data_IF_733356109351
#
_entry.id   IF_733356109351
#
_cell.length_a   1.000
_cell.length_b   1.000
_cell.length_c   1.000
_cell.angle_alpha   90.00
_cell.angle_beta   90.00
_cell.angle_gamma   90.00
#
_symmetry.space_group_name_H-M   'P 1'
#
loop_
_entity.id
_entity.type
_entity.pdbx_description
1 polymer ?
#
# COMPACT_ATOMS: atom_id res chain seq x y z
N UNK A 1 -7.59 -4.40 -4.96
CA UNK A 1 -6.30 -4.82 -4.68
C UNK A 1 -6.27 -4.13 -3.56
N UNK A 2 -6.66 -2.97 -2.59
CA UNK A 2 -6.90 -2.47 -1.22
C UNK A 2 -5.71 -1.05 -2.27
N UNK A 3 -4.75 -1.46 -2.63
CA UNK A 3 -3.53 0.02 -2.62
C UNK A 3 -3.10 -0.11 -3.70
N UNK A 4 -3.19 0.43 -5.20
CA UNK A 4 -2.61 0.27 -6.26
C UNK A 4 -1.21 0.66 -6.00
N UNK A 5 -0.23 -0.04 -6.43
CA UNK A 5 1.31 0.69 -6.39
C UNK A 5 1.35 0.51 -8.03
N UNK A 6 1.95 2.16 -8.74
CA UNK A 6 2.51 2.10 -10.55
C UNK A 6 3.60 2.48 -10.35
N UNK A 7 4.46 1.45 -10.56
CA UNK A 7 5.92 1.53 -11.31
C UNK A 7 5.82 3.20 -12.21
N UNK A 8 7.24 3.31 -12.13
CA UNK A 8 7.62 4.41 -12.88
C UNK A 8 8.11 4.26 -14.72
N UNK A 9 8.29 3.43 -14.35
CA UNK A 9 8.03 2.50 -16.38
C UNK A 9 7.31 2.06 -16.48
N UNK A 10 5.77 2.24 -15.75
CA UNK A 10 4.38 1.36 -16.53
C UNK A 10 3.65 2.72 -17.54
N UNK A 11 3.96 2.47 -18.82
CA UNK A 11 3.00 2.78 -19.84
C UNK A 11 1.83 2.37 -20.15
N UNK A 12 1.16 1.23 -19.86
CA UNK A 12 -0.36 0.86 -19.87
C UNK A 12 -1.13 1.43 -19.48
N UNK A 13 -2.40 1.26 -19.69
CA UNK A 13 -3.81 1.74 -19.36
C UNK A 13 -3.83 0.98 -18.01
N UNK A 14 -4.07 2.35 -16.68
CA UNK A 14 -4.21 2.07 -15.37
C UNK A 14 -5.61 1.43 -15.20
N UNK A 15 -5.79 0.20 -14.82
CA UNK A 15 -7.06 -0.35 -14.50
C UNK A 15 -7.30 -0.62 -12.96
N UNK A 16 -8.18 -0.25 -12.45
CA UNK A 16 -8.99 -0.24 -11.15
C UNK A 16 -9.74 -0.88 -10.90
N UNK A 17 -9.34 -2.33 -9.89
CA UNK A 17 -9.63 -3.18 -9.21
C UNK A 17 -10.86 -2.40 -8.13
N UNK A 18 -12.28 -2.36 -8.39
CA UNK A 18 -13.23 -1.96 -7.56
C UNK A 18 -13.77 -3.47 -6.55
N UNK A 19 -13.87 -2.75 -5.77
CA UNK A 19 -14.39 -4.16 -4.33
C UNK A 19 -15.77 -3.50 -3.64
N UNK A 20 -16.75 -3.59 -4.12
CA UNK A 20 -18.12 -3.30 -3.35
C UNK A 20 -18.19 -4.59 -1.61
N UNK A 21 -17.90 -3.31 -0.82
CA UNK A 21 -17.72 -4.14 0.65
C UNK A 21 -18.68 -4.59 1.21
N UNK A 22 -19.97 -3.55 0.75
CA UNK A 22 -21.37 -3.85 1.52
C UNK A 22 -22.18 -4.55 1.16
N UNK A 23 -23.60 -4.19 1.52
CA UNK A 23 -24.14 -5.38 1.64
C UNK A 23 -25.31 -5.01 0.21
N UNK A 24 -25.59 -3.72 -0.17
CA UNK A 24 -25.90 -3.43 -1.03
C UNK A 24 -25.61 -3.05 -2.44
N UNK A 25 -26.54 -3.05 -3.66
CA UNK A 25 -25.78 -3.21 -5.09
C UNK A 25 -25.16 -2.00 -4.87
N UNK A 26 -24.18 -1.42 -5.66
CA UNK A 26 -23.82 -0.18 -6.42
C UNK A 26 -23.50 -0.19 -8.05
N UNK A 27 -24.82 0.64 -8.66
CA UNK A 27 -24.10 0.62 -9.99
C UNK A 27 -23.32 2.24 -10.02
N UNK A 28 -22.28 1.78 -10.98
CA UNK A 28 -21.18 3.06 -11.49
C UNK A 28 -21.28 3.37 -13.33
N UNK A 29 -21.69 4.74 -13.13
CA UNK A 29 -21.98 5.54 -14.09
C UNK A 29 -20.64 5.75 -14.95
N UNK A 30 -20.59 5.92 -16.23
CA UNK A 30 -19.52 6.41 -17.01
C UNK A 30 -19.27 7.85 -16.82
N UNK A 31 -18.65 8.40 -16.31
CA UNK A 31 -17.74 9.54 -15.55
C UNK A 31 -17.77 9.75 -14.02
N UNK A 32 -18.37 8.71 -13.68
CA UNK A 32 -18.03 8.63 -12.01
C UNK A 32 -16.05 8.55 -11.59
N UNK A 33 -16.33 9.32 -9.92
CA UNK A 33 -14.83 9.30 -9.56
C UNK A 33 -15.03 8.21 -8.40
N UNK A 34 -14.36 7.00 -8.87
CA UNK A 34 -14.28 5.82 -7.76
C UNK A 34 -13.03 5.28 -7.65
N UNK A 35 -11.89 6.41 -7.42
CA UNK A 35 -10.53 5.79 -7.01
C UNK A 35 -9.87 7.43 -7.32
N UNK A 36 -8.59 7.76 -6.44
CA UNK A 36 -7.91 8.60 -6.56
C UNK A 36 -6.26 8.38 -6.48
N UNK A 37 -6.02 9.43 -7.07
CA UNK A 37 -4.17 9.19 -7.69
C UNK A 37 -3.33 10.11 -6.67
N UNK A 38 -2.10 9.73 -5.65
CA UNK A 38 -0.86 10.40 -5.22
C UNK A 38 0.29 10.09 -5.67
N UNK A 39 0.86 10.93 -6.37
CA UNK A 39 2.61 11.04 -6.42
C UNK A 39 3.47 11.02 -5.10
N UNK A 40 4.11 10.40 -4.73
CA UNK A 40 4.96 10.24 -3.31
C UNK A 40 6.19 10.25 -4.14
N UNK A 41 7.57 10.35 -3.67
CA UNK A 41 8.66 10.12 -3.31
C UNK A 41 9.36 8.94 -3.18
N UNK A 42 9.76 8.11 -3.34
CA UNK A 42 10.32 6.52 -3.61
C UNK A 42 12.09 6.55 -3.53
N UNK A 43 12.29 5.87 -2.45
CA UNK A 43 13.79 5.33 -2.10
C UNK A 43 14.04 4.40 -2.28
N UNK A 44 15.45 4.38 -3.41
CA UNK A 44 15.89 2.74 -3.80
C UNK A 44 16.99 2.03 -3.08
N UNK A 45 16.33 1.25 -2.19
CA UNK A 45 17.20 0.81 -1.32
C UNK A 45 18.55 -0.19 -1.91
N UNK A 46 19.45 -0.15 -1.44
CA UNK A 46 20.57 -1.03 -1.65
C UNK A 46 21.28 -2.19 -0.65
N UNK A 47 20.92 -3.46 -0.68
CA UNK A 47 20.72 -4.46 0.01
C UNK A 47 22.34 -4.53 0.76
N UNK A 48 22.76 -5.20 1.76
CA UNK A 48 24.06 -4.83 2.67
C UNK A 48 23.60 -5.94 3.44
N UNK A 49 24.19 -7.43 3.13
CA UNK A 49 24.31 -8.06 3.81
C UNK A 49 25.17 -7.98 5.69
N UNK A 50 24.33 -8.17 6.28
CA UNK A 50 25.12 -8.29 7.69
C UNK A 50 24.82 -9.46 8.28
N UNK A 51 26.02 -10.08 9.16
CA UNK A 51 25.81 -11.33 10.46
C UNK A 51 24.56 -10.86 11.10
N UNK A 52 24.54 -9.53 11.92
CA UNK A 52 23.59 -9.19 13.14
C UNK A 52 22.85 -7.98 12.48
N UNK A 53 21.61 -7.52 13.37
CA UNK A 53 21.63 -5.93 13.23
C UNK A 53 21.97 -5.70 14.78
N UNK A 54 21.92 -4.83 14.96
CA UNK A 54 22.07 -3.64 16.20
C UNK A 54 20.84 -3.38 16.72
N UNK A 55 20.78 -3.45 18.51
CA UNK A 55 19.70 -3.43 18.91
C UNK A 55 19.09 -2.01 18.99
N UNK A 56 17.75 -2.29 18.93
CA UNK A 56 16.81 -1.22 18.94
C UNK A 56 15.97 -1.12 20.38
N UNK A 57 15.33 -0.43 20.82
CA UNK A 57 14.40 -0.18 21.94
C UNK A 57 13.08 -1.03 21.31
N UNK A 58 12.64 -1.43 20.10
CA UNK A 58 11.59 -1.90 19.57
C UNK A 58 12.03 -3.31 19.68
N UNK A 59 13.09 -3.78 19.12
CA UNK A 59 13.68 -5.35 18.76
C UNK A 59 12.49 -5.93 18.01
N UNK A 60 12.25 -6.96 18.02
CA UNK A 60 11.15 -7.84 17.47
C UNK A 60 9.73 -6.97 17.38
N UNK A 61 9.76 -6.53 18.24
CA UNK A 61 8.12 -6.28 18.19
C UNK A 61 7.03 -5.62 17.08
N UNK A 62 5.93 -6.00 17.10
CA UNK A 62 5.31 -6.06 16.08
C UNK A 62 3.33 -6.36 16.34
N UNK A 63 2.58 -6.13 15.80
CA UNK A 63 1.49 -6.28 15.63
C UNK A 63 0.65 -6.05 17.41
N UNK A 64 0.99 -4.76 17.52
CA UNK A 64 0.18 -4.41 19.04
C UNK A 64 1.37 -4.81 20.06
N UNK A 65 2.43 -4.58 20.06
CA UNK A 65 3.46 -5.00 21.26
C UNK A 65 3.23 -4.03 22.12
N UNK A 66 3.14 -2.69 21.79
CA UNK A 66 2.92 -1.92 22.93
C UNK A 66 1.35 -1.97 23.86
N UNK A 67 0.93 -3.16 23.35
CA UNK A 67 -0.40 -2.76 24.20
C UNK A 67 -1.63 -1.60 23.85
N UNK A 68 -2.77 -1.74 24.57
CA UNK A 68 -4.04 -0.74 24.29
C UNK A 68 -4.14 -0.32 25.72
N UNK A 69 -3.35 0.07 26.94
CA UNK A 69 -3.96 0.49 28.08
C UNK A 69 -2.50 1.27 28.24
#
# INVERSE_FOLDING_TARGET
>A
NRTGLIDADYLCPLIISLWNRGRAALTIEPGDRVAQLVFLPIARAAWRVVDAFDASARGDGGFGHTGTR
#
